data_IF_325657989113
#
_entry.id   IF_325657989113
#
_cell.length_a   1.000
_cell.length_b   1.000
_cell.length_c   1.000
_cell.angle_alpha   90.00
_cell.angle_beta   90.00
_cell.angle_gamma   90.00
#
_symmetry.space_group_name_H-M   'P 1'
#
loop_
_entity.id
_entity.type
_entity.pdbx_description
1 polymer ?
#
# COMPACT_ATOMS: atom_id res chain seq x y z
N UNK A 1 12.16 31.29 -14.66
CA UNK A 1 12.02 29.64 -13.74
C UNK A 1 12.46 29.96 -12.42
N UNK A 2 11.87 30.56 -11.28
CA UNK A 2 12.04 30.64 -10.03
C UNK A 2 12.37 29.61 -9.25
N UNK A 3 13.25 29.84 -8.20
CA UNK A 3 13.82 28.62 -7.21
C UNK A 3 13.03 27.56 -6.69
N UNK A 4 11.31 28.64 -6.81
CA UNK A 4 10.83 27.24 -6.50
C UNK A 4 10.07 26.44 -7.39
N UNK A 5 10.21 26.38 -8.65
CA UNK A 5 9.97 25.84 -9.90
C UNK A 5 11.14 24.71 -9.88
N UNK A 6 12.37 24.67 -9.76
CA UNK A 6 13.19 23.96 -9.52
C UNK A 6 13.03 23.01 -8.26
N UNK A 7 12.57 23.26 -7.07
CA UNK A 7 12.33 22.43 -5.80
C UNK A 7 11.38 21.41 -6.32
N UNK A 8 9.80 21.86 -6.87
CA UNK A 8 8.98 20.61 -7.45
C UNK A 8 9.39 19.97 -8.71
N UNK A 9 10.04 20.13 -9.69
CA UNK A 9 11.10 19.58 -10.24
C UNK A 9 11.95 18.48 -9.54
N UNK A 10 12.61 18.52 -8.97
CA UNK A 10 13.43 17.53 -8.04
C UNK A 10 12.72 16.29 -6.90
N UNK A 11 11.88 17.34 -6.77
CA UNK A 11 11.10 15.89 -5.49
C UNK A 11 10.30 15.46 -6.35
N UNK A 12 9.70 16.06 -7.54
CA UNK A 12 9.04 14.90 -8.69
C UNK A 12 9.83 13.67 -9.45
N UNK A 13 11.04 14.06 -9.88
CA UNK A 13 12.19 13.38 -9.74
C UNK A 13 12.18 12.16 -9.25
N UNK A 14 12.44 12.68 -7.58
CA UNK A 14 12.79 11.58 -6.38
C UNK A 14 11.99 10.57 -6.56
N UNK A 15 10.28 11.33 -6.50
CA UNK A 15 9.30 10.07 -6.52
C UNK A 15 9.15 9.46 -7.64
N UNK A 16 9.58 9.94 -8.75
CA UNK A 16 9.41 9.33 -10.35
C UNK A 16 10.47 7.81 -9.77
N UNK A 17 11.62 8.29 -9.68
CA UNK A 17 12.71 7.25 -9.21
C UNK A 17 12.70 6.21 -8.75
N UNK A 18 12.18 6.69 -7.59
CA UNK A 18 11.33 5.73 -6.39
C UNK A 18 10.39 4.74 -6.87
N UNK A 19 9.00 5.38 -7.38
CA UNK A 19 8.01 4.74 -8.12
C UNK A 19 8.97 3.43 -9.79
N UNK A 20 9.37 4.15 -10.43
CA UNK A 20 10.30 2.71 -11.62
C UNK A 20 11.11 2.07 -10.36
N UNK A 21 11.90 2.09 -9.70
CA UNK A 21 12.35 1.36 -8.78
C UNK A 21 11.59 0.01 -7.92
N UNK A 22 10.36 0.67 -7.57
CA UNK A 22 9.45 -0.24 -7.02
C UNK A 22 9.04 -1.22 -7.87
N UNK A 23 8.32 -0.50 -9.25
CA UNK A 23 7.68 -1.04 -10.03
C UNK A 23 8.79 -2.42 -11.10
N UNK A 24 10.02 -1.48 -11.13
CA UNK A 24 10.88 -2.39 -12.21
C UNK A 24 11.22 -3.80 -11.46
N UNK A 25 10.93 -4.17 -10.00
CA UNK A 25 10.83 -5.12 -8.94
C UNK A 25 9.35 -5.70 -8.58
N UNK A 26 9.14 -6.78 -9.28
CA UNK A 26 7.83 -7.29 -8.94
C UNK A 26 8.28 -9.11 -8.38
N UNK A 27 8.40 -8.61 -7.07
CA UNK A 27 8.85 -10.65 -7.07
C UNK A 27 7.57 -11.27 -6.94
N UNK A 28 7.35 -11.91 -7.98
CA UNK A 28 5.84 -12.80 -7.71
C UNK A 28 6.38 -14.23 -8.28
N UNK A 29 5.89 -15.53 -7.35
CA UNK A 29 6.56 -16.90 -7.33
C UNK A 29 4.83 -17.35 -7.20
N UNK A 30 4.37 -17.26 -7.97
CA UNK A 30 2.58 -18.24 -7.57
C UNK A 30 2.32 -19.24 -6.92
N UNK A 31 3.92 -20.24 -7.18
CA UNK A 31 4.03 -21.71 -6.89
C UNK A 31 4.35 -21.07 -4.82
N UNK A 32 4.35 -20.33 -4.63
CA UNK A 32 4.94 -19.90 -3.48
C UNK A 32 3.72 -19.74 -2.57
N UNK A 33 2.38 -18.97 -3.62
CA UNK A 33 1.76 -18.76 -2.61
C UNK A 33 1.44 -18.06 -1.12
N UNK A 34 2.18 -16.73 -1.17
CA UNK A 34 2.20 -16.25 0.06
C UNK A 34 1.19 -16.18 0.62
N UNK A 35 1.57 -16.74 2.05
CA UNK A 35 0.45 -16.95 3.51
C UNK A 35 -0.36 -16.03 3.69
N UNK A 36 0.37 -14.59 3.77
CA UNK A 36 -0.26 -13.53 4.06
C UNK A 36 -0.92 -12.98 3.25
N UNK A 37 -0.58 -12.44 1.71
CA UNK A 37 -1.30 -12.55 0.91
C UNK A 37 -2.44 -12.90 0.24
N UNK A 38 -2.55 -14.12 -0.03
CA UNK A 38 -3.44 -15.19 -0.38
C UNK A 38 -4.91 -14.98 0.34
N UNK A 39 -4.89 -15.01 1.85
CA UNK A 39 -5.93 -14.54 2.34
C UNK A 39 -6.56 -13.34 2.14
N UNK A 40 -6.22 -12.58 2.48
CA UNK A 40 -6.42 -10.90 2.32
C UNK A 40 -6.66 -10.59 0.46
N UNK A 41 -6.02 -11.38 -0.16
CA UNK A 41 -6.60 -11.29 -1.86
C UNK A 41 -8.35 -11.89 -1.64
N UNK A 42 -8.18 -13.04 -1.28
CA UNK A 42 -9.02 -14.25 -0.64
C UNK A 42 -10.50 -12.99 -0.67
N UNK A 43 -10.04 -12.58 0.85
CA UNK A 43 -11.18 -11.58 1.43
C UNK A 43 -11.78 -10.42 0.46
N UNK A 44 -10.84 -9.92 -0.40
CA UNK A 44 -11.16 -8.68 -1.24
C UNK A 44 -11.59 -9.56 -2.49
N UNK A 45 -11.23 -10.49 -2.83
CA UNK A 45 -12.36 -10.80 -3.97
C UNK A 45 -13.91 -11.35 -3.24
N UNK A 46 -13.66 -11.95 -2.28
CA UNK A 46 -15.30 -12.65 -1.35
C UNK A 46 -16.10 -11.28 -1.60
N UNK A 47 -15.16 -10.21 -0.46
CA UNK A 47 -16.49 -8.68 -0.76
C UNK A 47 -16.44 -7.91 -2.05
N UNK A 48 -15.58 -8.29 -3.10
CA UNK A 48 -16.00 -7.71 -4.08
C UNK A 48 -17.04 -8.28 -4.80
N UNK A 49 -17.22 -9.77 -4.89
CA UNK A 49 -17.77 -10.48 -5.95
C UNK A 49 -19.08 -10.98 -5.46
N UNK A 50 -19.04 -11.28 -4.29
CA UNK A 50 -20.29 -11.65 -2.84
C UNK A 50 -20.91 -10.73 -1.85
N UNK A 51 -20.30 -9.63 -1.53
CA UNK A 51 -20.24 -8.85 -0.55
C UNK A 51 -19.94 -9.00 0.53
N UNK A 52 -19.13 -10.51 1.06
CA UNK A 52 -18.79 -11.30 2.50
C UNK A 52 -17.85 -10.95 2.13
N UNK A 53 -17.22 -11.19 4.04
CA UNK A 53 -15.70 -11.30 4.86
C UNK A 53 -15.52 -12.32 4.45
N UNK A 54 -15.80 -13.52 4.52
CA UNK A 54 -15.44 -15.36 5.10
C UNK A 54 -14.79 -15.05 3.19
N UNK A 55 -14.12 -16.20 3.43
CA UNK A 55 -12.70 -16.61 2.41
C UNK A 55 -13.02 -17.61 1.85
N UNK A 56 -14.46 -19.08 2.50
CA UNK A 56 -14.66 -19.96 2.47
C UNK A 56 -15.27 -20.25 1.28
N UNK A 57 -15.85 -19.55 0.90
CA UNK A 57 -16.94 -19.33 -0.15
C UNK A 57 -16.76 -19.60 -1.66
N UNK A 58 -17.28 -19.10 -2.75
CA UNK A 58 -17.30 -19.73 -4.23
C UNK A 58 -16.48 -18.62 -3.99
N UNK A 59 -16.21 -17.31 -4.37
CA UNK A 59 -15.24 -16.54 -5.03
C UNK A 59 -13.96 -16.61 -4.75
N UNK A 60 -13.82 -17.81 -3.66
CA UNK A 60 -12.49 -18.36 -3.84
C UNK A 60 -11.87 -19.31 -4.99
N UNK A 61 -12.69 -19.39 -5.68
CA UNK A 61 -12.06 -19.81 -7.57
C UNK A 61 -11.38 -20.88 -7.04
N UNK A 62 -11.33 -21.97 -6.04
CA UNK A 62 -10.53 -23.25 -6.21
C UNK A 62 -9.25 -22.61 -5.61
N UNK A 63 -8.76 -21.23 -4.94
CA UNK A 63 -7.20 -20.75 -4.43
C UNK A 63 -7.70 -21.74 -3.19
N UNK A 64 -6.30 -22.26 -2.72
CA UNK A 64 -6.29 -22.52 -1.06
C UNK A 64 -5.82 -21.90 -0.62
N UNK A 65 -6.01 -21.39 0.89
CA UNK A 65 -6.76 -20.44 1.72
C UNK A 65 -4.96 -19.99 2.61
N UNK A 66 -4.64 -20.92 2.71
CA UNK A 66 -3.20 -20.74 2.79
C UNK A 66 -3.17 -20.80 4.96
N UNK A 67 -2.31 -20.92 5.34
CA UNK A 67 -2.23 -20.92 6.80
C UNK A 67 -2.57 -19.73 7.56
N UNK A 68 -2.95 -18.92 7.16
CA UNK A 68 -2.79 -17.51 7.57
C UNK A 68 -4.02 -17.02 8.37
N UNK A 69 -5.00 -18.14 8.55
CA UNK A 69 -6.34 -17.67 8.55
C UNK A 69 -7.07 -18.15 10.14
N UNK A 70 -8.33 -17.33 10.17
CA UNK A 70 -8.79 -18.08 11.44
C UNK A 70 -9.99 -18.47 11.16
N UNK A 71 -10.78 -19.44 12.33
CA UNK A 71 -11.85 -19.66 12.12
C UNK A 71 -12.61 -19.32 13.28
N UNK A 72 -13.87 -18.71 12.58
CA UNK A 72 -14.62 -17.47 14.09
C UNK A 72 -15.64 -18.85 14.43
N UNK A 73 -15.49 -18.53 15.92
CA UNK A 73 -16.15 -19.56 16.29
C UNK A 73 -17.82 -18.97 16.67
N UNK A 74 -18.22 -17.57 16.29
CA UNK A 74 -19.45 -17.06 15.84
C UNK A 74 -19.82 -18.03 14.78
N UNK A 75 -19.46 -18.24 13.73
CA UNK A 75 -20.19 -18.66 12.40
C UNK A 75 -19.66 -20.17 12.04
N UNK A 76 -18.56 -20.18 12.52
CA UNK A 76 -17.67 -21.39 12.02
C UNK A 76 -16.84 -21.10 10.38
N UNK A 77 -17.36 -19.68 10.00
CA UNK A 77 -16.10 -19.93 8.97
C UNK A 77 -14.79 -19.07 8.81
N UNK A 78 -14.23 -19.39 7.66
CA UNK A 78 -13.07 -18.59 7.52
C UNK A 78 -12.47 -17.00 7.27
N UNK A 79 -11.72 -16.77 7.88
CA UNK A 79 -11.36 -15.50 7.81
C UNK A 79 -10.08 -15.06 7.67
N UNK A 80 -9.33 -14.06 7.10
CA UNK A 80 -7.94 -14.13 7.15
C UNK A 80 -7.33 -13.58 8.93
N UNK A 81 -6.66 -14.03 9.63
CA UNK A 81 -5.61 -13.82 11.01
C UNK A 81 -5.62 -12.17 10.88
N UNK A 82 -5.71 -11.23 10.29
CA UNK A 82 -4.91 -9.62 9.71
C UNK A 82 -6.12 -9.02 9.86
N UNK A 83 -5.94 -7.34 10.31
CA UNK A 83 -6.88 -6.49 10.35
C UNK A 83 -7.22 -6.51 8.74
N UNK A 84 -8.32 -5.77 8.34
CA UNK A 84 -9.01 -5.98 7.25
C UNK A 84 -8.43 -4.28 6.64
N UNK A 85 -7.86 -3.85 7.13
CA UNK A 85 -7.12 -2.09 6.30
C UNK A 85 -6.79 -2.46 4.93
N UNK A 86 -6.27 -3.86 4.73
CA UNK A 86 -5.61 -3.71 3.37
C UNK A 86 -6.38 -4.54 2.62
N UNK A 87 -7.41 -5.02 2.90
CA UNK A 87 -8.65 -5.72 2.13
C UNK A 87 -9.56 -4.79 1.55
N UNK A 88 -10.12 -3.95 2.12
CA UNK A 88 -10.35 -2.61 1.36
C UNK A 88 -9.95 -1.99 0.39
N UNK A 89 -8.26 -1.71 0.30
CA UNK A 89 -7.57 -0.82 -0.48
C UNK A 89 -7.90 -2.58 -1.95
N UNK A 90 -7.95 -3.81 -1.40
CA UNK A 90 -7.57 -4.79 -2.05
C UNK A 90 -9.10 -5.32 -2.55
N UNK A 91 -10.05 -4.61 -2.65
CA UNK A 91 -11.48 -4.28 -3.17
C UNK A 91 -11.58 -4.01 -3.84
N UNK A 92 -10.43 -2.41 -4.23
CA UNK A 92 -10.32 -2.18 -5.20
C UNK A 92 -9.89 -2.62 -6.85
N UNK A 93 -8.42 -3.22 -5.64
CA UNK A 93 -7.61 -3.75 -6.46
C UNK A 93 -7.97 -5.13 -7.68
N UNK A 94 -9.09 -5.71 -7.02
CA UNK A 94 -10.03 -6.68 -7.81
C UNK A 94 -10.95 -5.88 -8.41
N UNK A 95 -11.54 -4.86 -8.51
CA UNK A 95 -12.22 -3.91 -9.24
C UNK A 95 -11.38 -3.85 -11.03
N UNK A 96 -10.30 -3.09 -10.36
CA UNK A 96 -9.42 -2.46 -11.34
C UNK A 96 -8.69 -3.84 -12.26
N UNK A 97 -8.45 -4.66 -11.85
CA UNK A 97 -8.31 -6.37 -12.23
C UNK A 97 -9.19 -6.77 -13.29
N UNK A 98 -10.50 -6.46 -13.29
CA UNK A 98 -11.25 -6.78 -13.71
C UNK A 98 -12.39 -6.33 -14.83
N UNK A 99 -11.65 -4.79 -15.05
CA UNK A 99 -11.41 -4.00 -15.91
C UNK A 99 -11.06 -4.53 -17.38
N UNK A 100 -10.19 -5.23 -17.70
CA UNK A 100 -9.54 -5.98 -18.78
C UNK A 100 -10.70 -6.80 -19.28
N UNK A 101 -10.18 -7.12 -20.49
CA UNK A 101 -10.86 -8.39 -21.81
C UNK A 101 -10.80 -9.06 -20.93
N UNK A 102 -10.02 -9.68 -20.70
CA UNK A 102 -10.32 -11.34 -20.26
C UNK A 102 -10.17 -11.38 -19.08
N UNK A 103 -10.49 -12.87 -18.40
CA UNK A 103 -10.96 -13.19 -16.86
C UNK A 103 -9.53 -12.94 -16.42
N UNK A 104 -9.27 -12.15 -14.65
CA UNK A 104 -8.12 -11.56 -14.35
C UNK A 104 -7.40 -13.14 -13.64
N UNK A 105 -6.09 -13.36 -14.37
CA UNK A 105 -5.08 -14.17 -13.14
C UNK A 105 -5.07 -13.27 -11.93
N UNK A 106 -3.96 -14.67 -11.10
CA UNK A 106 -3.75 -14.50 -9.60
C UNK A 106 -2.90 -13.13 -9.49
N UNK A 107 -2.15 -13.38 -10.33
CA UNK A 107 -0.69 -12.80 -10.52
C UNK A 107 -1.57 -11.12 -10.75
N UNK A 108 -2.42 -10.88 -11.45
CA UNK A 108 -3.22 -9.51 -12.12
C UNK A 108 -3.55 -9.18 -10.86
N UNK A 109 -4.40 -9.97 -10.30
CA UNK A 109 -4.89 -9.71 -8.75
C UNK A 109 -3.70 -9.31 -7.78
N UNK A 110 -2.92 -9.78 -7.81
CA UNK A 110 -1.47 -9.54 -6.60
C UNK A 110 -0.77 -8.40 -7.18
N UNK A 111 -0.75 -8.23 -8.62
CA UNK A 111 -0.11 -6.97 -9.07
C UNK A 111 -1.26 -5.54 -8.81
N UNK A 112 -2.16 -5.42 -8.91
CA UNK A 112 -2.93 -4.58 -8.12
C UNK A 112 -3.02 -4.26 -6.77
N UNK A 113 -3.05 -5.56 -5.77
CA UNK A 113 -3.16 -5.57 -4.83
C UNK A 113 -1.99 -4.75 -4.06
N UNK A 114 -0.82 -5.21 -4.39
CA UNK A 114 0.69 -4.70 -4.24
C UNK A 114 0.94 -3.14 -4.77
N UNK A 115 0.41 -2.65 -5.59
CA UNK A 115 0.47 -1.39 -6.23
C UNK A 115 -0.12 -0.95 -5.35
N UNK A 116 -1.41 -0.92 -4.84
CA UNK A 116 -2.27 0.58 -4.21
C UNK A 116 -2.23 -0.09 -2.74
N UNK A 117 -1.98 -1.11 -2.19
CA UNK A 117 -1.58 -1.00 -0.51
C UNK A 117 -0.11 -1.27 -0.13
N UNK A 118 0.44 -1.26 -1.07
CA UNK A 118 2.13 -1.24 -1.23
C UNK A 118 2.68 0.00 -1.76
N UNK A 119 2.98 -0.19 -3.29
CA UNK A 119 3.76 0.99 -4.33
C UNK A 119 3.01 2.38 -3.90
N UNK A 120 2.02 2.64 -3.81
CA UNK A 120 1.51 3.94 -4.13
C UNK A 120 1.51 4.53 -2.31
N UNK A 121 1.17 4.02 -1.60
CA UNK A 121 1.47 4.52 -0.10
C UNK A 121 2.82 4.69 0.30
N UNK A 122 3.62 4.17 -0.40
CA UNK A 122 5.64 4.26 -0.12
C UNK A 122 5.63 5.90 -1.27
N UNK A 123 5.30 5.82 -2.02
CA UNK A 123 5.19 7.06 -3.25
C UNK A 123 4.75 8.42 -2.30
N UNK A 124 3.40 8.11 -1.04
CA UNK A 124 2.44 8.80 -0.78
C UNK A 124 3.39 9.58 0.58
N UNK A 125 4.29 8.58 1.39
CA UNK A 125 5.27 8.77 2.29
C UNK A 125 6.09 9.16 1.84
N UNK A 126 6.98 9.57 0.50
CA UNK A 126 8.16 10.03 0.14
C UNK A 126 7.50 11.33 -0.74
N UNK A 127 6.52 11.33 -0.84
CA UNK A 127 6.07 12.94 -1.30
C UNK A 127 5.55 13.87 -0.16
N UNK A 128 5.03 12.98 1.01
CA UNK A 128 4.30 13.94 2.16
C UNK A 128 6.20 13.96 2.86
N UNK A 129 7.21 13.14 2.84
CA UNK A 129 8.50 13.39 3.75
C UNK A 129 9.31 14.56 3.10
N UNK A 130 9.41 14.51 1.75
CA UNK A 130 10.11 14.84 1.28
C UNK A 130 9.93 16.77 1.13
N UNK A 131 8.33 17.19 1.01
CA UNK A 131 7.86 18.31 1.43
C UNK A 131 7.72 19.07 2.56
N UNK A 132 8.01 17.69 3.52
CA UNK A 132 7.84 18.19 5.38
C UNK A 132 9.68 18.81 5.57
N UNK A 133 9.86 17.72 5.03
CA UNK A 133 12.00 17.76 5.74
C UNK A 133 11.99 18.98 4.29
N UNK A 134 11.90 19.59 3.58
CA UNK A 134 11.86 20.87 2.60
C UNK A 134 11.66 21.95 3.27
N UNK A 135 10.59 21.97 4.10
CA UNK A 135 10.94 23.21 4.98
C UNK A 135 12.09 23.61 6.28
N UNK A 136 12.17 22.48 6.93
CA UNK A 136 13.91 22.50 7.99
C UNK A 136 14.82 22.24 6.97
N UNK A 137 15.19 21.69 6.72
CA UNK A 137 16.57 21.43 5.83
C UNK A 137 16.51 22.06 3.96
N UNK A 138 17.72 21.82 3.85
CA UNK A 138 18.32 21.72 2.18
C UNK A 138 17.70 20.51 1.68
N UNK A 139 17.88 20.94 0.35
CA UNK A 139 16.77 19.99 -0.61
C UNK A 139 17.74 18.33 -0.70
N UNK A 140 19.08 18.63 -0.80
CA UNK A 140 20.05 17.36 -0.64
C UNK A 140 19.67 16.33 0.57
N UNK A 141 19.64 17.39 2.01
CA UNK A 141 19.44 16.69 3.21
C UNK A 141 17.73 15.75 2.82
N UNK A 142 17.12 16.37 2.49
CA UNK A 142 15.26 16.26 2.39
C UNK A 142 15.35 14.97 1.44
N UNK A 143 15.98 15.21 0.54
CA UNK A 143 16.34 14.06 -0.72
C UNK A 143 16.70 12.33 -0.02
N UNK A 144 18.17 13.27 0.66
CA UNK A 144 18.65 12.04 1.20
C UNK A 144 18.12 11.08 2.12
N UNK A 145 17.50 11.88 3.11
CA UNK A 145 16.65 11.25 4.36
C UNK A 145 15.23 10.65 3.46
N UNK A 146 15.01 10.96 2.45
CA UNK A 146 13.41 10.31 2.32
C UNK A 146 13.77 9.03 1.57
N UNK A 147 15.18 9.00 0.65
CA UNK A 147 15.65 7.67 0.17
C UNK A 147 16.58 6.91 1.32
N UNK A 148 16.65 7.38 2.29
CA UNK A 148 16.90 6.41 3.23
C UNK A 148 16.06 5.67 3.69
N UNK A 149 15.35 6.13 4.44
CA UNK A 149 13.98 5.59 4.55
C UNK A 149 13.20 4.83 3.70
N UNK A 150 13.45 4.92 2.15
CA UNK A 150 12.65 4.11 1.64
C UNK A 150 13.45 3.49 1.06
N UNK A 151 14.48 3.29 0.52
CA UNK A 151 15.36 1.78 0.39
C UNK A 151 16.42 1.36 1.49
N UNK A 152 16.74 2.18 2.39
CA UNK A 152 17.41 2.04 3.35
C UNK A 152 16.70 1.45 4.68
N UNK A 153 15.53 0.81 4.76
CA UNK A 153 13.97 0.48 5.81
C UNK A 153 13.19 -0.95 5.28
N UNK A 154 12.65 -2.00 5.97
CA UNK A 154 11.77 -2.44 5.55
C UNK A 154 10.55 -2.00 4.92
N UNK A 155 10.46 -0.97 4.50
CA UNK A 155 9.66 0.02 3.76
C UNK A 155 9.63 -0.50 2.61
N UNK A 156 11.04 -0.65 1.35
CA UNK A 156 11.19 -1.03 0.70
C UNK A 156 10.64 -2.59 0.13
N UNK A 157 10.61 -3.20 1.33
CA UNK A 157 10.20 -4.41 1.44
C UNK A 157 8.85 -4.69 1.16
N UNK A 158 7.77 -3.36 2.19
CA UNK A 158 6.42 -4.02 2.66
C UNK A 158 5.66 -3.43 1.23
N UNK A 159 6.64 -2.31 0.31
CA UNK A 159 6.00 -1.26 -0.69
C UNK A 159 5.69 -2.48 -1.81
N UNK A 160 5.96 -4.02 -1.83
CA UNK A 160 6.05 -4.44 -2.94
C UNK A 160 5.21 -5.99 -2.61
N UNK A 161 4.62 -5.59 -1.07
CA UNK A 161 4.10 -6.59 -0.45
C UNK A 161 2.15 -6.42 -0.59
N UNK A 162 1.48 -7.30 -0.39
CA UNK A 162 0.21 -7.08 0.31
C UNK A 162 0.11 -7.01 1.26
N UNK A 163 0.66 -6.33 2.16
CA UNK A 163 0.69 -7.10 3.51
C UNK A 163 -0.04 -5.95 4.56
N UNK A 164 -0.24 -4.36 3.97
CA UNK A 164 -0.79 -3.99 4.63
C UNK A 164 0.05 -2.47 5.52
N UNK A 165 1.52 -3.00 6.04
CA UNK A 165 2.13 -2.35 6.43
C UNK A 165 2.92 -1.13 6.25
N UNK A 166 2.79 -0.84 4.54
CA UNK A 166 3.03 0.65 3.71
C UNK A 166 1.30 1.14 4.19
N UNK A 167 0.50 0.64 3.75
CA UNK A 167 -0.57 1.49 4.19
C UNK A 167 -0.28 2.11 5.20
N UNK A 168 -0.61 1.17 6.09
CA UNK A 168 -0.41 1.93 7.76
C UNK A 168 0.51 2.89 8.29
N UNK A 169 2.05 2.61 7.90
CA UNK A 169 2.79 3.93 7.60
C UNK A 169 2.19 4.80 6.57
N UNK A 170 1.56 5.17 5.71
CA UNK A 170 1.20 6.13 5.12
C UNK A 170 0.11 6.95 5.86
N UNK A 171 -0.62 6.04 6.11
CA UNK A 171 -1.84 6.40 7.05
C UNK A 171 -1.51 7.19 8.58
N UNK A 172 -0.81 6.66 9.11
CA UNK A 172 0.10 7.20 10.39
C UNK A 172 0.91 8.30 9.53
N UNK A 173 1.69 8.26 8.98
CA UNK A 173 2.38 9.29 8.67
C UNK A 173 1.67 10.79 8.26
N UNK A 174 0.29 10.55 7.23
CA UNK A 174 -0.41 11.60 6.93
C UNK A 174 -1.15 12.12 7.97
N UNK A 175 -1.78 10.86 8.93
CA UNK A 175 -2.25 11.85 9.97
C UNK A 175 -1.70 12.63 11.23
N UNK A 176 0.12 12.47 11.42
CA UNK A 176 0.84 13.14 11.97
C UNK A 176 0.96 14.17 11.78
N UNK A 177 1.35 14.28 10.22
CA UNK A 177 1.54 15.61 9.50
C UNK A 177 -0.04 16.73 9.48
N UNK A 178 -1.32 15.77 9.81
CA UNK A 178 -2.25 16.51 9.71
C UNK A 178 -2.50 17.06 11.06
N UNK A 179 -2.10 16.47 12.15
CA UNK A 179 -2.24 16.76 13.36
C UNK A 179 -1.03 17.87 13.94
N UNK A 180 0.12 17.94 13.45
CA UNK A 180 0.92 18.68 13.48
C UNK A 180 0.38 20.03 12.79
N UNK A 181 -0.33 20.09 11.70
CA UNK A 181 -0.57 21.51 11.01
C UNK A 181 -1.73 22.05 12.35
N UNK A 182 -2.83 20.86 12.28
CA UNK A 182 -4.06 21.58 13.39
C UNK A 182 -3.24 22.32 14.84
N UNK A 183 -2.57 21.25 15.02
CA UNK A 183 -2.09 22.26 16.46
C UNK A 183 -1.26 23.86 16.10
N UNK A 184 -0.25 23.42 14.92
CA UNK A 184 -0.03 24.90 14.43
C UNK A 184 -0.37 25.81 14.48
N UNK A 185 -1.52 25.68 13.56
CA UNK A 185 -2.42 26.78 13.21
C UNK A 185 -3.22 27.22 14.66
N UNK A 186 -3.50 26.30 15.59
CA UNK A 186 -4.38 26.43 16.67
C UNK A 186 -3.49 27.92 17.59
N UNK A 187 -2.13 27.53 17.35
CA UNK A 187 -0.83 28.41 18.21
C UNK A 187 -1.00 29.50 17.97
N UNK A 188 -1.64 29.89 16.61
CA UNK A 188 -1.16 31.34 16.28
C UNK A 188 -2.50 32.73 16.87
N UNK A 189 -1.70 33.41 17.44
CA UNK A 189 -2.33 34.60 18.83
C UNK A 189 -3.31 34.94 17.14
N UNK A 190 -4.51 35.58 17.34
CA UNK A 190 -5.30 36.28 16.07
C UNK A 190 -4.29 37.63 16.20
#
# INVERSE_FOLDING_TARGET
>A
MTTEDSGWREGTLVVLGLALLLLAVFPYFEAVRNANEIPRLLQAMSVAEAGEWAIDGPSRRGIAVGPDVARSPADGRLYPNKPPGATVVGVLAVRLAQLGAQAPTLREFTWWARLLAGVVPVLVVAGLGWRRLGRDFDRPTATAAVLLLCLGTPLFVYGRLFYGHALAAALLYAGVLALERGVSTRARPL
#
